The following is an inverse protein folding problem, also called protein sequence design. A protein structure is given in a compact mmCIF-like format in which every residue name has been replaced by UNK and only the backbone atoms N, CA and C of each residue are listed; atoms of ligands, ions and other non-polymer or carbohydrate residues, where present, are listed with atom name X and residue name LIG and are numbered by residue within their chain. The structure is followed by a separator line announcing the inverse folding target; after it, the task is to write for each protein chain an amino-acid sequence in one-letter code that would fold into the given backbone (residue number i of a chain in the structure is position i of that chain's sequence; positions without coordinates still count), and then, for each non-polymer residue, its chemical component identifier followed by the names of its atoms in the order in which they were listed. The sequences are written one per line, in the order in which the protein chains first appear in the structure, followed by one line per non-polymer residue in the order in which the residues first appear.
data_IF_876714737143
#
_entry.id   IF_876714737143
#
_cell.length_a   1.000
_cell.length_b   1.000
_cell.length_c   1.000
_cell.angle_alpha   90.00
_cell.angle_beta   90.00
_cell.angle_gamma   90.00
#
_symmetry.space_group_name_H-M   'P 1'
#
loop_
_entity.id
_entity.type
_entity.pdbx_description
1 polymer ?
#
# COMPACT_ATOMS: atom_id res chain seq x y z
N UNK A 1 -0.48 16.30 9.29
CA UNK A 1 -2.22 16.15 9.09
C UNK A 1 -1.46 14.05 9.83
N UNK A 2 -2.25 14.55 11.09
CA UNK A 2 -2.62 12.93 12.12
C UNK A 2 -1.44 12.14 12.47
N UNK A 3 -0.54 12.22 11.80
CA UNK A 3 1.00 10.99 11.83
C UNK A 3 1.39 10.86 10.67
N UNK A 4 2.51 9.62 10.78
CA UNK A 4 2.54 9.46 9.63
C UNK A 4 1.98 8.02 8.76
N UNK A 5 1.41 7.51 9.79
CA UNK A 5 0.22 6.69 9.42
C UNK A 5 -0.86 6.81 8.22
N UNK A 6 -1.92 8.07 9.11
CA UNK A 6 -2.68 8.51 8.99
C UNK A 6 -2.14 9.24 7.29
N UNK A 7 -1.08 10.12 6.94
CA UNK A 7 -0.68 10.92 6.27
C UNK A 7 0.26 10.51 4.86
N UNK A 8 1.07 8.83 5.26
CA UNK A 8 1.61 8.03 3.70
C UNK A 8 1.38 7.03 4.22
N UNK A 9 1.26 6.23 5.14
CA UNK A 9 0.71 4.74 5.78
C UNK A 9 -0.29 4.58 4.98
N UNK A 10 -1.21 5.25 4.98
CA UNK A 10 -2.70 5.13 4.63
C UNK A 10 -2.75 4.67 3.00
N UNK A 11 -1.47 5.35 2.01
CA UNK A 11 -1.56 5.01 0.69
C UNK A 11 -1.38 3.38 0.55
N UNK A 12 -0.79 2.56 1.37
CA UNK A 12 -0.43 1.24 1.84
C UNK A 12 -1.55 0.30 1.75
N UNK A 13 -2.58 1.00 2.50
CA UNK A 13 -3.81 0.56 2.78
C UNK A 13 -4.82 0.52 1.76
N UNK A 14 -4.80 1.51 1.04
CA UNK A 14 -5.41 1.52 0.01
C UNK A 14 -5.06 0.61 -1.44
N UNK A 15 -3.56 0.82 -1.37
CA UNK A 15 -2.97 -0.13 -2.70
C UNK A 15 -3.48 -2.01 -2.03
N UNK A 16 -3.16 -2.31 -1.16
CA UNK A 16 -3.60 -3.13 -1.19
C UNK A 16 -5.02 -4.29 -0.98
N UNK A 17 -6.10 -2.73 -0.86
CA UNK A 17 -7.19 -3.01 -0.94
C UNK A 17 -7.77 -2.60 -2.39
N UNK A 18 -7.44 -2.19 -2.76
CA UNK A 18 -7.06 -2.11 -4.45
C UNK A 18 -6.48 -3.49 -4.95
N UNK A 19 -5.56 -3.80 -5.02
CA UNK A 19 -4.72 -5.11 -5.30
C UNK A 19 -5.73 -6.34 -5.28
N UNK A 20 -6.24 -6.78 -3.85
CA UNK A 20 -7.31 -7.95 -3.10
C UNK A 20 -8.48 -7.24 -4.54
N UNK A 21 -8.99 -6.20 -4.52
CA UNK A 21 -10.29 -6.14 -4.78
C UNK A 21 -11.32 -6.53 -4.11
N UNK A 22 -11.34 -6.46 -2.80
CA UNK A 22 -12.63 -7.17 -1.78
C UNK A 22 -11.95 -6.37 -0.52
N UNK A 23 -13.06 -6.05 0.37
CA UNK A 23 -13.38 -5.43 1.43
C UNK A 23 -12.15 -5.62 2.43
N UNK A 24 -12.04 -5.01 3.14
CA UNK A 24 -10.97 -4.83 4.71
C UNK A 24 -11.99 -5.35 5.99
N UNK A 25 -11.89 -6.32 6.42
CA UNK A 25 -12.52 -7.03 7.50
C UNK A 25 -12.13 -7.13 8.80
N UNK A 26 -10.55 -6.90 8.68
CA UNK A 26 -9.78 -6.90 9.80
C UNK A 26 -8.54 -6.74 9.86
N UNK A 27 -7.53 -5.84 10.82
CA UNK A 27 -6.29 -6.02 10.82
C UNK A 27 -5.67 -6.20 12.03
N UNK A 28 -4.26 -6.87 11.73
CA UNK A 28 -3.74 -6.71 13.30
C UNK A 28 -2.55 -5.42 12.99
N UNK A 29 -1.52 -5.22 14.19
CA UNK A 29 -0.80 -4.27 14.05
C UNK A 29 0.44 -4.65 15.13
N UNK A 30 1.54 -4.47 15.17
CA UNK A 30 3.28 -4.44 15.82
C UNK A 30 3.72 -3.19 15.83
N UNK A 31 3.94 -2.61 16.62
CA UNK A 31 4.69 -0.65 16.37
C UNK A 31 6.18 -1.15 17.31
N UNK A 32 7.04 -0.63 16.98
CA UNK A 32 8.02 -0.38 17.92
C UNK A 32 7.82 -0.90 19.10
N UNK A 33 8.53 -1.15 19.77
CA UNK A 33 8.45 -1.02 21.31
C UNK A 33 8.93 -0.05 22.04
N UNK A 34 8.78 0.69 23.12
CA UNK A 34 9.40 1.59 24.15
C UNK A 34 10.59 1.07 24.22
N UNK A 35 11.79 2.02 23.49
CA UNK A 35 13.25 1.37 24.41
C UNK A 35 14.11 2.58 24.59
N UNK A 36 14.61 2.65 25.32
CA UNK A 36 15.63 3.90 25.71
C UNK A 36 16.40 4.25 24.06
N UNK A 37 16.15 5.47 23.96
CA UNK A 37 16.08 6.27 22.69
C UNK A 37 15.99 5.97 21.34
N UNK A 38 14.88 5.68 21.30
CA UNK A 38 13.46 5.92 20.47
C UNK A 38 12.42 6.86 20.85
N UNK A 39 12.70 7.94 20.04
CA UNK A 39 12.03 9.18 20.47
C UNK A 39 10.83 9.13 19.80
N UNK A 40 10.70 8.41 18.35
CA UNK A 40 9.44 8.39 17.72
C UNK A 40 9.50 6.81 17.37
N UNK A 41 7.52 6.68 17.65
CA UNK A 41 7.27 5.45 17.33
C UNK A 41 6.58 4.94 16.66
N UNK A 42 5.47 5.93 16.40
CA UNK A 42 4.30 5.93 15.10
C UNK A 42 4.92 6.05 13.66
N UNK A 43 6.05 6.04 13.62
CA UNK A 43 6.42 5.76 12.10
C UNK A 43 7.08 4.35 11.70
N UNK A 44 6.84 3.46 12.40
CA UNK A 44 7.52 1.98 12.09
C UNK A 44 6.58 0.97 13.03
N UNK A 45 6.01 0.42 11.86
CA UNK A 45 4.69 -0.46 12.22
C UNK A 45 4.88 -1.67 11.52
N UNK A 46 4.75 -3.03 11.94
CA UNK A 46 4.26 -3.78 11.02
C UNK A 46 2.76 -4.25 10.97
N UNK A 47 1.74 -3.97 10.26
CA UNK A 47 0.60 -4.58 10.55
C UNK A 47 0.68 -5.73 9.13
N UNK A 48 -1.36 -6.73 9.18
CA UNK A 48 -1.39 -6.98 8.15
C UNK A 48 -3.00 -6.73 8.18
N UNK A 49 -3.98 -6.72 6.75
CA UNK A 49 -4.91 -6.66 6.44
C UNK A 49 -5.56 -8.02 6.51
N UNK A 50 -6.52 -8.12 6.43
CA UNK A 50 -7.59 -9.11 6.55
C UNK A 50 -8.70 -9.07 5.04
N UNK A 51 -8.71 -9.50 4.30
CA UNK A 51 -9.81 -9.36 3.19
C UNK A 51 -10.69 -10.19 2.97
N UNK A 52 -12.10 -9.82 2.72
CA UNK A 52 -13.24 -10.91 2.99
C UNK A 52 -13.33 -12.43 1.85
N UNK A 53 -12.36 -11.46 0.94
CA UNK A 53 -12.02 -12.91 -0.18
C UNK A 53 -11.08 -13.58 0.39
N UNK A 54 -10.48 -13.99 1.76
CA UNK A 54 -9.59 -14.85 2.49
C UNK A 54 -7.81 -14.15 2.03
N UNK A 55 -7.90 -13.21 1.27
CA UNK A 55 -6.27 -12.64 1.07
C UNK A 55 -6.35 -11.97 2.17
N UNK A 56 -4.64 -12.05 2.13
CA UNK A 56 -4.00 -11.34 3.30
C UNK A 56 -2.94 -10.13 2.41
N UNK A 57 -2.56 -9.40 3.46
CA UNK A 57 -1.65 -7.73 3.16
C UNK A 57 -0.86 -7.31 3.98
N UNK A 58 0.11 -7.86 4.14
CA UNK A 58 1.74 -7.24 5.27
C UNK A 58 1.87 -6.49 4.81
N UNK A 59 2.52 -5.19 5.65
CA UNK A 59 2.92 -3.82 5.16
C UNK A 59 4.42 -3.47 6.43
N UNK A 60 5.32 -3.55 6.10
CA UNK A 60 6.39 -3.53 7.03
C UNK A 60 7.08 -1.60 6.66
N UNK A 61 6.09 -0.65 7.26
CA UNK A 61 6.71 0.71 7.71
C UNK A 61 7.62 0.69 8.23
N UNK A 62 8.44 1.21 7.82
CA UNK A 62 9.65 1.35 8.73
C UNK A 62 10.67 2.61 8.79
N UNK A 63 10.75 3.50 9.17
CA UNK A 63 11.17 4.87 9.20
C UNK A 63 12.57 5.08 9.59
N UNK A 64 13.29 3.90 10.35
CA UNK A 64 14.83 4.09 10.61
C UNK A 64 15.83 3.35 9.68
N UNK A 65 15.64 3.24 8.19
CA UNK A 65 16.66 2.75 7.51
C UNK A 65 17.34 3.61 6.75
N UNK A 66 18.77 3.01 6.35
CA UNK A 66 19.60 4.02 5.93
C UNK A 66 18.24 4.48 4.38
N UNK A 67 19.28 5.92 3.81
CA UNK A 67 18.86 6.36 3.02
C UNK A 67 18.98 5.73 1.71
N UNK A 68 20.36 4.97 1.72
CA UNK A 68 20.46 4.32 0.36
C UNK A 68 19.73 2.85 0.42
N UNK A 69 18.83 2.69 1.07
CA UNK A 69 17.80 1.37 1.22
C UNK A 69 17.14 1.72 -0.21
N UNK A 70 16.35 0.90 -0.82
CA UNK A 70 14.71 1.16 -1.58
C UNK A 70 14.01 1.60 -0.37
N UNK A 71 13.12 2.55 -0.82
CA UNK A 71 11.77 3.22 -0.24
C UNK A 71 11.08 2.25 0.06
N UNK A 72 10.39 1.25 -1.46
CA UNK A 72 9.03 0.71 -1.33
C UNK A 72 9.45 -0.43 -2.36
N UNK A 73 8.69 -1.45 -1.73
CA UNK A 73 8.97 -3.12 -2.59
C UNK A 73 7.69 -3.48 -2.12
N UNK A 74 7.06 -4.19 -3.52
CA UNK A 74 5.78 -5.07 -3.21
C UNK A 74 5.93 -6.48 -3.83
N UNK A 75 5.78 -7.58 -3.24
CA UNK A 75 5.76 -8.82 -3.73
C UNK A 75 4.03 -9.45 -3.57
N UNK A 76 3.97 -9.59 -4.54
CA UNK A 76 2.01 -10.40 -4.42
C UNK A 76 2.40 -11.55 -5.03
N UNK A 77 1.55 -12.76 -4.23
CA UNK A 77 1.99 -14.30 -4.37
C UNK A 77 0.27 -14.44 -4.76
N UNK A 78 0.28 -15.36 -6.03
CA UNK A 78 -1.19 -15.93 -6.89
C UNK A 78 -1.20 -16.96 -7.00
N UNK A 79 -2.38 -18.21 -7.15
CA UNK A 79 -1.83 -19.37 -7.87
C UNK A 79 -0.47 -20.04 -8.29
N UNK A 80 0.59 -19.90 -7.40
CA UNK A 80 1.94 -20.71 -7.79
C UNK A 80 2.74 -19.60 -8.43
N UNK A 81 2.26 -18.50 -8.33
CA UNK A 81 3.17 -17.07 -9.01
C UNK A 81 3.51 -15.69 -8.01
N UNK A 82 4.52 -14.95 -8.60
CA UNK A 82 4.82 -14.08 -7.95
C UNK A 82 4.76 -12.71 -8.87
N UNK A 83 4.56 -11.76 -8.32
CA UNK A 83 4.83 -10.21 -8.90
C UNK A 83 5.20 -9.78 -7.74
N UNK A 84 6.96 -9.26 -8.40
CA UNK A 84 7.72 -8.18 -7.28
C UNK A 84 7.66 -7.28 -8.27
N UNK A 85 7.69 -5.84 -7.47
CA UNK A 85 7.60 -4.71 -7.64
C UNK A 85 8.75 -4.12 -7.02
N UNK A 86 9.84 -3.30 -7.31
CA UNK A 86 11.11 -2.62 -6.55
C UNK A 86 10.55 -0.91 -6.91
N UNK A 87 10.64 -0.31 -6.24
CA UNK A 87 10.21 1.11 -6.06
C UNK A 87 9.79 1.70 -7.53
N UNK A 88 8.42 1.19 -7.84
CA UNK A 88 7.76 1.62 -8.97
C UNK A 88 8.59 2.06 -10.33
N UNK A 89 9.70 1.23 -9.97
CA UNK A 89 10.54 0.91 -11.39
C UNK A 89 10.54 -0.17 -11.95
N UNK A 90 10.98 -1.32 -11.50
CA UNK A 90 11.39 -2.56 -11.73
C UNK A 90 10.09 -4.16 -11.37
N UNK A 91 9.32 -4.49 -12.41
CA UNK A 91 8.78 -5.66 -11.73
C UNK A 91 9.33 -7.04 -12.42
N UNK A 92 9.26 -7.76 -11.94
CA UNK A 92 9.75 -8.99 -12.11
C UNK A 92 8.61 -10.02 -11.76
N UNK A 93 8.34 -11.00 -12.65
CA UNK A 93 7.57 -11.85 -12.33
C UNK A 93 8.13 -13.38 -12.28
N UNK A 94 7.42 -14.37 -11.65
CA UNK A 94 8.23 -15.66 -11.14
C UNK A 94 7.06 -16.77 -11.58
N UNK A 95 7.32 -17.48 -12.72
CA UNK A 95 6.01 -18.66 -12.60
C UNK A 95 5.46 -17.47 -13.35
N UNK A 96 5.31 -16.73 -14.30
CA UNK A 96 4.56 -15.91 -14.95
C UNK A 96 4.82 -16.12 -16.59
N UNK A 97 3.73 -17.62 -17.27
CA UNK A 97 3.47 -17.03 -18.60
C UNK A 97 4.00 -16.04 -19.34
N UNK A 98 4.74 -16.00 -20.22
CA UNK A 98 5.08 -14.93 -21.81
C UNK A 98 5.14 -13.48 -20.31
N UNK A 99 5.65 -13.17 -19.51
CA UNK A 99 6.22 -12.11 -18.36
C UNK A 99 7.32 -12.49 -17.67
N UNK A 100 8.54 -12.13 -18.10
CA UNK A 100 9.69 -12.07 -16.75
C UNK A 100 10.22 -10.60 -15.98
N UNK A 101 10.13 -9.70 -16.56
CA UNK A 101 10.54 -8.48 -16.16
C UNK A 101 10.08 -7.64 -17.29
N UNK A 102 10.17 -6.08 -16.54
CA UNK A 102 9.97 -4.98 -16.92
C UNK A 102 10.87 -3.70 -16.25
N UNK A 103 11.32 -2.71 -17.05
CA UNK A 103 12.49 -2.01 -16.24
C UNK A 103 11.96 -0.49 -16.89
N UNK A 104 11.50 0.16 -15.96
CA UNK A 104 11.78 2.20 -16.32
C UNK A 104 12.66 2.46 -16.19
N UNK A 105 13.51 3.54 -17.18
CA UNK A 105 14.07 4.47 -16.62
C UNK A 105 13.79 5.29 -15.79
N UNK A 106 12.57 5.93 -15.30
CA UNK A 106 12.39 6.69 -14.20
C UNK A 106 11.07 5.87 -13.21
N UNK A 107 11.46 6.36 -12.17
CA UNK A 107 10.09 6.14 -11.24
C UNK A 107 8.33 6.49 -11.78
N UNK A 108 7.38 5.61 -12.14
CA UNK A 108 6.57 5.69 -12.02
C UNK A 108 5.29 5.53 -10.70
N UNK A 109 4.76 6.30 -10.48
CA UNK A 109 3.82 6.06 -9.01
C UNK A 109 2.78 6.39 -9.73
N UNK A 110 1.83 6.37 -11.06
CA UNK A 110 0.69 7.03 -11.79
C UNK A 110 0.47 8.29 -11.23
N UNK A 111 1.31 9.31 -10.81
CA UNK A 111 0.38 10.73 -10.99
C UNK A 111 -0.28 11.12 -11.58
N UNK A 112 0.42 11.60 -13.02
CA UNK A 112 -0.08 11.38 -14.57
C UNK A 112 -1.67 11.01 -15.08
N UNK A 113 -1.18 9.45 -14.55
CA UNK A 113 -2.22 8.77 -14.45
C UNK A 113 -3.87 9.03 -14.22
N UNK A 114 -3.40 9.00 -12.76
CA UNK A 114 -4.95 9.36 -11.65
C UNK A 114 -5.57 10.64 -12.05
N UNK A 115 -4.24 11.87 -12.41
CA UNK A 115 -5.13 13.22 -12.86
C UNK A 115 -5.25 12.66 -14.22
N UNK A 116 -5.14 12.42 -15.31
CA UNK A 116 -6.36 12.07 -16.39
C UNK A 116 -7.18 11.21 -16.06
N UNK A 117 -7.40 10.01 -14.92
CA UNK A 117 -8.45 9.16 -15.27
C UNK A 117 -9.63 9.74 -14.75
N UNK A 118 -9.50 10.51 -13.51
CA UNK A 118 -9.97 12.08 -13.06
C UNK A 118 -10.53 13.03 -13.77
N UNK A 119 -9.69 13.56 -14.55
CA UNK A 119 -10.58 14.33 -15.74
C UNK A 119 -11.24 13.66 -16.99
N UNK A 120 -10.68 12.64 -16.97
CA UNK A 120 -11.39 11.70 -17.98
C UNK A 120 -12.94 11.26 -17.58
N UNK A 121 -13.26 10.60 -16.44
CA UNK A 121 -14.08 10.73 -16.08
C UNK A 121 -15.17 11.58 -15.83
N UNK A 122 -14.73 12.72 -15.34
CA UNK A 122 -15.49 14.22 -15.11
C UNK A 122 -15.89 14.01 -16.84
N UNK A 123 -15.15 14.03 -17.71
CA UNK A 123 -15.38 14.77 -19.11
C UNK A 123 -16.65 13.88 -19.75
N UNK A 124 -16.74 12.58 -19.12
CA UNK A 124 -17.23 11.99 -20.03
C UNK A 124 -18.24 11.27 -19.28
N UNK A 125 -19.08 11.73 -18.09
CA UNK A 125 -20.07 11.31 -17.39
C UNK A 125 -20.25 10.07 -17.06
N UNK A 126 -18.57 9.60 -16.58
CA UNK A 126 -18.24 8.20 -15.94
C UNK A 126 -17.96 8.26 -14.68
N UNK A 127 -18.61 6.89 -13.60
CA UNK A 127 -18.31 6.72 -12.24
C UNK A 127 -16.53 7.04 -12.36
N UNK A 128 -17.03 7.37 -11.24
CA UNK A 128 -15.05 8.06 -10.16
C UNK A 128 -14.62 7.15 -10.14
N UNK A 129 -13.22 7.14 -10.39
CA UNK A 129 -12.27 6.13 -10.88
C UNK A 129 -12.30 4.67 -9.73
N UNK A 130 -12.03 5.68 -8.30
CA UNK A 130 -12.08 4.90 -6.66
C UNK A 130 -13.19 5.26 -6.45
N UNK A 131 -14.40 3.98 -6.12
CA UNK A 131 -15.87 4.44 -5.28
C UNK A 131 -15.32 4.86 -3.62
N UNK A 132 -16.32 6.17 -3.57
CA UNK A 132 -16.75 6.84 -2.43
C UNK A 132 -16.65 5.99 -1.66
N UNK A 133 -17.11 4.87 -1.46
CA UNK A 133 -17.12 3.60 -0.31
C UNK A 133 -16.01 3.19 0.05
N UNK A 134 -15.02 2.99 -0.71
CA UNK A 134 -13.40 2.28 -0.19
C UNK A 134 -12.55 3.58 -0.11
N UNK A 135 -12.95 5.02 -0.45
CA UNK A 135 -12.18 6.06 0.12
C UNK A 135 -12.55 6.45 1.72
N UNK A 136 -13.73 5.78 2.22
CA UNK A 136 -14.20 6.10 3.31
C UNK A 136 -13.59 4.42 4.07
N UNK A 137 -13.53 3.65 4.05
CA UNK A 137 -13.16 2.34 4.03
C UNK A 137 -11.77 2.37 4.46
N UNK A 138 -10.95 2.91 3.48
CA UNK A 138 -9.21 3.27 3.56
C UNK A 138 -9.31 4.05 4.76
N UNK A 139 -10.13 5.31 4.90
CA UNK A 139 -9.63 6.29 5.49
C UNK A 139 -10.01 6.15 6.94
N UNK A 140 -11.11 4.90 7.32
CA UNK A 140 -11.46 4.46 8.59
C UNK A 140 -10.44 3.32 9.29
N UNK A 141 -9.97 2.43 8.38
CA UNK A 141 -8.81 1.62 8.63
C UNK A 141 -7.81 2.52 9.19
N UNK A 142 -7.29 3.25 8.14
CA UNK A 142 -6.16 4.23 8.46
C UNK A 142 -6.07 4.65 10.18
N UNK A 143 -7.39 5.46 10.26
CA UNK A 143 -7.18 5.63 11.52
C UNK A 143 -7.19 5.10 12.55
N UNK A 144 -8.15 3.95 12.33
CA UNK A 144 -7.62 2.93 13.85
C UNK A 144 -6.81 2.11 13.45
N UNK A 145 -5.61 2.16 12.56
CA UNK A 145 -4.35 1.24 12.81
C UNK A 145 -3.46 2.48 13.37
N UNK A 146 -3.47 3.54 13.20
CA UNK A 146 -2.49 4.75 13.58
C UNK A 146 -3.06 4.57 15.37
N UNK A 147 -4.49 4.59 15.88
CA UNK A 147 -4.83 4.39 16.89
C UNK A 147 -4.51 3.09 18.00
N UNK A 148 -4.07 2.16 17.17
CA UNK A 148 -3.41 0.88 17.61
C UNK A 148 -2.15 1.33 18.36
N UNK A 149 -1.56 1.74 18.10
CA UNK A 149 -0.14 2.40 18.94
C UNK A 149 -0.71 2.68 19.79
N UNK A 150 -0.29 1.89 21.48
CA UNK A 150 -0.33 1.97 22.64
C UNK A 150 1.21 2.00 23.41
#
# INVERSE_FOLDING_TARGET
GGGRIIGEGCHFVDLLRFLAGSPIIDFDATFIGAAPGIAVRGDKVSFSLRFADGSIGTVHYLANGHKSFPKERLDVFCAGRVLQLDNFRKLKGFGWPGFRHMNLWRQNKGQDACAASFVECIRNNRPAPIPFAELIEVSRVSIELAQAEA
#
